data_IF_620536856864
#
_entry.id   IF_620536856864
#
_cell.length_a   1.000
_cell.length_b   1.000
_cell.length_c   1.000
_cell.angle_alpha   90.00
_cell.angle_beta   90.00
_cell.angle_gamma   90.00
#
_symmetry.space_group_name_H-M   'P 1'
#
loop_
_entity.id
_entity.type
_entity.pdbx_description
1 polymer ?
#
# COMPACT_ATOMS: atom_id res chain seq x y z
N UNK A 1 28.96 -6.22 9.90
CA UNK A 1 28.86 -6.71 9.04
C UNK A 1 27.36 -6.76 8.41
N UNK A 2 26.86 -5.58 7.76
CA UNK A 2 25.27 -5.26 7.73
C UNK A 2 25.12 -4.39 6.57
N UNK A 3 24.75 -4.73 5.41
CA UNK A 3 24.45 -4.11 4.30
C UNK A 3 25.33 -4.48 2.74
N UNK A 4 24.99 -5.68 3.09
CA UNK A 4 25.20 -7.10 1.79
C UNK A 4 24.03 -7.02 0.50
N UNK A 5 23.05 -6.55 1.00
CA UNK A 5 21.48 -7.18 0.71
C UNK A 5 21.03 -5.55 0.10
N UNK A 6 20.89 -5.43 -1.39
CA UNK A 6 20.72 -3.62 -1.75
C UNK A 6 18.80 -4.04 -2.21
N UNK A 7 18.16 -5.78 -2.54
CA UNK A 7 17.33 -6.14 -2.93
C UNK A 7 17.13 -7.56 -2.33
N UNK A 8 16.12 -7.84 -2.06
CA UNK A 8 15.68 -9.27 -1.57
C UNK A 8 13.93 -9.34 -1.79
N UNK A 9 13.83 -10.87 -2.36
CA UNK A 9 13.03 -11.64 -1.96
C UNK A 9 12.06 -12.21 -1.23
N UNK A 10 11.15 -12.16 -0.72
CA UNK A 10 10.55 -12.80 0.66
C UNK A 10 9.28 -13.75 0.21
N UNK A 11 9.25 -14.34 0.17
CA UNK A 11 8.35 -15.97 -0.27
C UNK A 11 7.67 -16.55 1.04
N UNK A 12 6.60 -15.22 1.81
CA UNK A 12 6.10 -15.51 2.78
C UNK A 12 4.44 -16.06 2.30
N UNK A 13 4.14 -17.07 3.73
CA UNK A 13 2.91 -17.39 3.69
C UNK A 13 2.27 -17.75 5.47
N UNK A 14 1.46 -17.21 5.73
CA UNK A 14 0.15 -16.44 4.89
C UNK A 14 0.60 -15.26 4.15
N UNK A 15 -0.42 -14.78 3.44
CA UNK A 15 -0.22 -13.43 2.51
C UNK A 15 -0.48 -12.10 3.72
N UNK A 16 -0.33 -10.45 3.13
CA UNK A 16 -1.05 -9.91 4.34
C UNK A 16 -1.54 -8.33 3.77
N UNK A 17 -2.19 -8.61 2.84
CA UNK A 17 -2.27 -6.99 2.49
C UNK A 17 -3.64 -6.63 2.55
N UNK A 18 -4.80 -7.68 2.66
CA UNK A 18 -5.76 -7.76 3.50
C UNK A 18 -5.94 -7.30 4.96
N UNK A 19 -5.17 -7.97 5.77
CA UNK A 19 -5.40 -7.54 7.06
C UNK A 19 -4.56 -6.11 7.26
N UNK A 20 -6.09 -5.58 7.96
CA UNK A 20 -5.99 -4.40 8.87
C UNK A 20 -5.58 -4.28 9.93
N UNK A 21 -5.91 -3.21 10.58
CA UNK A 21 -5.71 -3.19 12.41
C UNK A 21 -5.84 -3.93 13.66
N UNK A 22 -7.57 -4.21 13.17
CA UNK A 22 -8.35 -4.73 13.85
C UNK A 22 -9.28 -6.34 13.72
N UNK A 23 -8.88 -6.32 11.77
CA UNK A 23 -9.81 -7.89 12.01
C UNK A 23 -8.55 -8.51 10.49
N UNK A 24 -8.30 -9.71 10.68
CA UNK A 24 -7.77 -10.91 9.69
C UNK A 24 -8.55 -10.81 8.52
N UNK A 25 -8.21 -10.46 7.93
CA UNK A 25 -9.28 -11.02 6.26
C UNK A 25 -8.41 -11.62 4.70
N UNK A 26 -9.58 -12.01 4.35
CA UNK A 26 -8.67 -12.42 2.64
C UNK A 26 -7.04 -13.57 2.80
N UNK A 27 -7.22 -14.12 3.36
CA UNK A 27 -6.81 -14.96 4.42
C UNK A 27 -5.31 -14.46 5.09
N UNK A 28 -5.28 -13.09 5.09
CA UNK A 28 -4.40 -12.43 5.73
C UNK A 28 -4.37 -12.38 7.14
N UNK A 29 -3.80 -13.03 7.75
CA UNK A 29 -3.68 -12.89 9.78
C UNK A 29 -2.63 -11.41 10.28
N UNK A 30 -1.55 -11.58 9.20
CA UNK A 30 -1.07 -9.96 9.80
C UNK A 30 -0.40 -9.45 8.60
N UNK A 31 -0.37 -8.27 8.47
CA UNK A 31 0.13 -7.28 7.35
C UNK A 31 1.58 -7.03 7.53
N UNK A 32 2.50 -8.09 6.86
CA UNK A 32 3.93 -8.33 6.67
C UNK A 32 4.04 -7.23 6.32
N UNK A 33 4.02 -6.65 5.61
CA UNK A 33 4.40 -5.72 4.85
C UNK A 33 4.69 -4.14 5.94
N UNK A 34 3.42 -4.11 6.25
CA UNK A 34 3.20 -2.88 7.48
C UNK A 34 4.32 -2.87 8.87
N UNK A 35 4.24 -4.27 9.07
CA UNK A 35 5.25 -4.57 9.91
C UNK A 35 6.96 -4.79 9.84
N UNK A 36 7.36 -4.53 8.23
CA UNK A 36 8.10 -4.66 8.02
C UNK A 36 8.77 -3.05 8.12
N UNK A 37 7.96 -2.33 7.31
CA UNK A 37 8.01 -1.23 7.93
C UNK A 37 8.05 -0.47 8.76
N UNK A 38 7.33 -0.69 9.93
CA UNK A 38 7.64 -0.74 11.29
C UNK A 38 9.00 -0.89 12.04
N UNK A 39 9.27 -2.20 11.58
CA UNK A 39 10.55 -2.68 11.89
C UNK A 39 12.26 -1.74 11.58
N UNK A 40 11.77 -1.39 9.88
CA UNK A 40 12.70 -0.98 9.77
C UNK A 40 12.44 0.68 10.02
N UNK A 41 11.54 1.34 10.58
CA UNK A 41 11.70 2.65 11.26
C UNK A 41 12.05 2.72 12.66
N UNK A 42 11.51 1.41 13.13
CA UNK A 42 12.34 1.61 14.75
C UNK A 42 13.68 1.31 14.73
N UNK A 43 14.32 -0.19 14.19
CA UNK A 43 15.47 -0.52 13.96
C UNK A 43 16.80 0.35 13.34
N UNK A 44 15.77 0.68 11.99
CA UNK A 44 16.59 1.51 11.41
C UNK A 44 16.75 3.17 11.01
N UNK A 45 15.66 3.51 11.53
CA UNK A 45 15.54 4.95 11.70
C UNK A 45 14.96 5.44 10.33
N UNK A 46 14.40 4.18 9.51
CA UNK A 46 13.64 4.79 8.30
C UNK A 46 12.37 6.03 8.36
N UNK A 47 12.62 6.99 7.80
CA UNK A 47 11.74 8.13 7.63
C UNK A 47 10.94 7.95 7.07
N UNK A 48 10.55 7.14 6.19
CA UNK A 48 9.12 7.31 4.94
C UNK A 48 9.68 5.42 4.51
N UNK A 49 8.53 5.30 4.11
CA UNK A 49 8.14 4.01 3.28
C UNK A 49 7.19 4.17 2.09
N UNK A 50 7.31 3.58 0.82
CA UNK A 50 6.45 3.58 -0.18
C UNK A 50 5.82 1.98 0.01
N UNK A 51 4.67 1.86 -0.49
CA UNK A 51 4.15 0.15 -0.22
C UNK A 51 3.73 0.21 -2.09
N UNK A 52 4.26 -0.21 -2.96
CA UNK A 52 3.97 -0.95 -4.33
C UNK A 52 3.01 -2.05 -3.97
N UNK A 53 1.63 -2.20 -4.25
CA UNK A 53 1.13 -3.73 -4.37
C UNK A 53 0.69 -4.06 -5.54
N UNK A 54 0.67 -5.10 -6.21
CA UNK A 54 0.62 -5.54 -7.58
C UNK A 54 -0.08 -6.83 -7.52
N UNK A 55 -1.11 -6.99 -6.30
CA UNK A 55 -1.35 -8.34 -6.58
C UNK A 55 -2.81 -7.91 -7.09
N UNK A 56 -3.94 -8.84 -7.53
CA UNK A 56 -4.91 -8.32 -8.22
C UNK A 56 -5.86 -8.24 -7.76
N UNK A 57 -6.18 -8.23 -6.67
CA UNK A 57 -7.18 -7.60 -5.46
C UNK A 57 -6.26 -6.45 -4.62
N UNK A 58 -7.72 -5.77 -3.98
CA UNK A 58 -7.26 -4.50 -3.33
C UNK A 58 -6.79 -4.72 -2.32
N UNK A 59 -5.25 -4.27 -2.02
CA UNK A 59 -4.87 -4.37 -0.34
C UNK A 59 -5.35 -3.28 0.55
N UNK A 60 -6.49 -3.60 0.97
CA UNK A 60 -7.85 -2.62 1.78
C UNK A 60 -6.85 -2.38 3.25
N UNK A 61 -6.73 -3.81 3.93
CA UNK A 61 -5.61 -3.74 5.03
C UNK A 61 -4.49 -3.07 5.02
N UNK A 62 -4.08 -2.99 4.03
CA UNK A 62 -2.26 -2.09 3.97
C UNK A 62 -2.81 -0.47 3.34
N UNK A 63 -3.48 -0.31 2.99
CA UNK A 63 -4.29 1.00 2.83
C UNK A 63 -4.67 1.53 3.84
N UNK A 64 -5.70 0.93 4.93
CA UNK A 64 -6.00 1.31 6.24
C UNK A 64 -5.00 1.50 6.89
N UNK A 65 -4.13 0.39 7.34
CA UNK A 65 -2.88 0.35 7.96
C UNK A 65 -2.14 1.96 7.83
N UNK A 66 -1.77 1.93 6.52
CA UNK A 66 -0.77 3.33 5.72
C UNK A 66 -1.41 4.32 6.53
N UNK A 67 -2.77 4.56 6.19
CA UNK A 67 -3.89 5.72 6.76
C UNK A 67 -3.51 6.10 8.39
N UNK A 68 -3.65 4.92 8.89
CA UNK A 68 -3.71 5.23 10.53
C UNK A 68 -2.47 5.64 10.52
N UNK A 69 -1.34 5.04 10.29
CA UNK A 69 -0.03 5.98 10.69
C UNK A 69 0.46 6.75 10.42
N UNK A 70 0.26 7.12 9.43
CA UNK A 70 -0.11 8.57 8.76
C UNK A 70 -0.40 10.22 9.57
N UNK A 71 -1.65 9.88 9.87
CA UNK A 71 -2.70 10.21 10.84
C UNK A 71 -1.24 10.50 12.33
N UNK A 72 -0.95 9.61 12.59
CA UNK A 72 -0.44 9.38 14.12
C UNK A 72 1.10 10.04 13.53
N UNK A 73 1.67 10.17 12.88
CA UNK A 73 2.33 10.92 12.05
C UNK A 73 2.21 12.59 11.65
N UNK A 74 1.11 12.87 11.44
CA UNK A 74 0.74 14.27 11.70
C UNK A 74 0.40 14.93 12.63
N UNK A 75 -0.69 14.08 13.88
CA UNK A 75 -1.40 14.40 14.70
C UNK A 75 0.17 14.66 15.94
N UNK A 76 1.29 14.66 15.46
CA UNK A 76 2.37 14.93 16.23
C UNK A 76 2.78 16.61 15.94
N UNK A 77 2.02 17.25 15.79
CA UNK A 77 2.80 19.42 15.57
C UNK A 77 3.75 19.29 16.80
N UNK A 78 3.47 18.63 18.24
CA UNK A 78 4.48 19.44 19.11
C UNK A 78 6.11 18.78 19.28
N UNK A 79 7.12 19.82 19.58
CA UNK A 79 8.60 18.57 20.47
C UNK A 79 8.49 17.58 20.53
N UNK A 80 8.70 16.42 19.84
CA UNK A 80 8.50 15.37 20.74
C UNK A 80 9.86 14.71 21.11
N UNK A 81 9.34 14.38 22.52
CA UNK A 81 10.52 13.27 22.99
C UNK A 81 9.76 11.82 22.62
N UNK A 82 10.26 11.48 21.72
CA UNK A 82 9.48 9.99 21.24
C UNK A 82 9.96 9.23 19.56
N UNK A 83 10.15 7.74 19.33
CA UNK A 83 10.40 7.51 17.94
C UNK A 83 9.88 7.84 16.89
N UNK A 84 10.52 8.50 16.30
CA UNK A 84 9.43 9.52 14.72
C UNK A 84 8.94 8.13 13.53
N UNK A 85 7.45 8.44 13.63
CA UNK A 85 6.88 7.85 12.96
C UNK A 85 6.84 7.71 11.40
N UNK A 86 7.48 7.13 10.82
CA UNK A 86 7.32 6.52 8.95
C UNK A 86 6.16 7.10 8.85
N UNK A 87 6.16 8.24 7.70
CA UNK A 87 5.06 8.10 6.80
C UNK A 87 5.40 7.17 5.83
N UNK A 88 3.72 6.92 5.35
CA UNK A 88 3.74 5.47 4.35
C UNK A 88 2.73 5.78 3.37
N UNK A 89 3.57 5.55 2.03
CA UNK A 89 2.58 5.98 0.82
C UNK A 89 2.01 4.78 0.76
N UNK A 90 0.59 4.34 -0.12
CA UNK A 90 -0.16 3.08 -0.35
C UNK A 90 -0.16 3.27 -1.85
N UNK A 91 0.24 2.67 -2.62
CA UNK A 91 -0.07 2.49 -4.47
C UNK A 91 0.06 1.24 -4.84
N UNK A 92 -1.52 1.24 -5.23
CA UNK A 92 -1.81 -0.32 -5.62
C UNK A 92 -2.61 -0.13 -7.15
N UNK A 93 -2.07 -1.46 -7.81
CA UNK A 93 -2.68 -2.03 -9.07
C UNK A 93 -3.24 -2.86 -9.00
N UNK A 94 -4.78 -2.85 -8.68
CA UNK A 94 -6.34 -3.98 -8.70
C UNK A 94 -7.42 -4.38 -9.68
N UNK A 95 -7.53 -5.54 -9.75
CA UNK A 95 -9.12 -5.62 -10.72
C UNK A 95 -9.83 -5.11 -9.66
N UNK A 96 -10.68 -3.88 -9.96
CA UNK A 96 -11.71 -3.39 -9.08
C UNK A 96 -13.11 -4.27 -8.40
N UNK A 97 -13.35 -5.25 -9.52
CA UNK A 97 -14.19 -6.10 -9.46
C UNK A 97 -13.91 -7.54 -8.96
N UNK A 98 -12.45 -7.51 -8.29
CA UNK A 98 -12.27 -8.77 -7.63
C UNK A 98 -12.54 -8.24 -6.04
N UNK A 99 -11.65 -8.85 -5.04
CA UNK A 99 -11.51 -8.93 -3.30
C UNK A 99 -11.07 -7.89 -3.25
N UNK A 100 -11.73 -6.94 -2.22
CA UNK A 100 -13.03 -6.66 -1.48
C UNK A 100 -14.22 -6.58 -1.97
N UNK A 101 -13.87 -5.96 -3.54
CA UNK A 101 -15.36 -5.39 -3.80
C UNK A 101 -16.08 -6.21 -4.85
N UNK A 102 -16.13 -7.38 -4.94
CA UNK A 102 -16.86 -8.32 -5.71
C UNK A 102 -18.04 -8.30 -5.90
N UNK A 103 -18.89 -7.94 -4.62
CA UNK A 103 -19.86 -7.61 -3.87
C UNK A 103 -20.62 -6.25 -4.50
N UNK A 104 -19.50 -5.19 -4.92
CA UNK A 104 -20.03 -4.16 -5.42
C UNK A 104 -20.42 -3.00 -3.78
N UNK A 105 -19.76 -3.29 -3.10
CA UNK A 105 -20.01 -2.31 -1.83
C UNK A 105 -19.59 -1.07 -2.01
N UNK A 106 -20.00 -0.03 -1.79
CA UNK A 106 -19.93 1.41 -2.27
C UNK A 106 -18.66 1.82 -1.51
N UNK A 107 -18.55 1.46 -0.44
CA UNK A 107 -17.01 1.99 0.57
C UNK A 107 -16.14 1.19 -0.05
N UNK A 108 -16.03 0.18 0.18
CA UNK A 108 -14.80 -0.83 -0.50
C UNK A 108 -14.48 -0.34 -1.96
N UNK A 109 -15.28 -0.46 -2.82
CA UNK A 109 -15.71 0.40 -4.53
C UNK A 109 -14.70 1.82 -4.16
N UNK A 110 -15.53 2.72 -3.28
CA UNK A 110 -14.85 4.27 -3.00
C UNK A 110 -13.45 3.74 -2.51
N UNK A 111 -13.01 3.46 -1.40
CA UNK A 111 -12.00 3.42 -1.15
C UNK A 111 -10.92 2.47 -1.64
N UNK A 112 -11.18 1.89 -2.63
CA UNK A 112 -10.18 0.97 -3.80
C UNK A 112 -10.02 1.96 -4.73
N UNK A 113 -11.08 3.15 -5.26
CA UNK A 113 -10.87 4.57 -6.02
C UNK A 113 -9.99 5.58 -5.80
N UNK A 114 -9.77 5.72 -4.49
CA UNK A 114 -9.38 6.60 -3.89
C UNK A 114 -7.53 7.03 -4.44
N UNK A 115 -7.70 8.46 -4.89
CA UNK A 115 -6.35 8.78 -5.52
C UNK A 115 -6.28 10.24 -4.71
N UNK A 116 -5.18 10.52 -3.84
CA UNK A 116 -5.03 11.16 -3.13
C UNK A 116 -2.96 11.24 -2.98
N UNK A 117 -2.89 12.67 -3.28
CA UNK A 117 -1.31 12.92 -3.16
C UNK A 117 -1.18 14.07 -2.45
N UNK A 118 -0.91 13.71 -1.11
CA UNK A 118 -0.32 14.51 -0.11
C UNK A 118 -1.16 15.53 0.07
N UNK A 119 -1.99 15.33 0.50
CA UNK A 119 -3.50 16.16 0.99
C UNK A 119 -4.33 15.06 2.49
N UNK A 120 -3.86 16.08 3.65
CA UNK A 120 -4.12 15.70 4.84
C UNK A 120 -3.17 14.63 5.21
N UNK A 121 -1.60 14.98 4.76
CA UNK A 121 -0.80 14.36 4.96
C UNK A 121 -0.73 12.49 4.65
N UNK A 122 -1.62 12.16 3.74
CA UNK A 122 -2.23 10.92 3.16
C UNK A 122 -1.29 10.86 1.50
N UNK A 123 -1.12 9.54 1.63
CA UNK A 123 -0.41 9.35 0.07
C UNK A 123 -0.83 7.81 -0.43
N UNK A 124 -2.30 7.87 -1.15
CA UNK A 124 -2.61 6.61 -1.56
C UNK A 124 -2.96 7.24 -2.83
N UNK A 125 -2.94 5.96 -3.66
CA UNK A 125 -3.13 6.00 -5.20
C UNK A 125 -3.48 4.47 -5.72
N UNK A 126 -4.83 4.54 -6.39
CA UNK A 126 -5.33 3.32 -6.47
C UNK A 126 -5.18 2.91 -8.42
N UNK A 127 -4.79 2.20 -8.98
CA UNK A 127 -5.53 2.09 -10.44
C UNK A 127 -5.94 1.04 -10.69
N UNK A 128 -7.08 0.83 -11.29
CA UNK A 128 -7.69 -0.24 -11.84
C UNK A 128 -7.64 -0.79 -13.13
N UNK A 129 -6.67 -2.36 -13.03
CA UNK A 129 -6.71 -2.89 -14.23
C UNK A 129 -7.87 -2.66 -15.06
N UNK A 130 -7.15 -2.50 -16.58
CA UNK A 130 -8.25 -2.87 -17.55
C UNK A 130 -7.84 -3.79 -18.49
N UNK A 131 -9.01 -4.99 -19.12
CA UNK A 131 -8.95 -5.87 -19.61
C UNK A 131 -8.25 -5.20 -21.22
N UNK A 132 -7.51 -6.05 -22.24
CA UNK A 132 -6.75 -6.37 -22.92
C UNK A 132 -6.63 -7.21 -23.77
N UNK A 133 -6.73 -7.26 -25.05
CA UNK A 133 -6.87 -8.70 -25.56
C UNK A 133 -5.26 -8.97 -26.27
N UNK A 134 -4.62 -7.90 -26.91
CA UNK A 134 -3.57 -8.42 -27.48
C UNK A 134 -1.95 -7.65 -26.73
N UNK A 135 -1.20 -8.64 -26.86
CA UNK A 135 -0.08 -7.89 -25.73
C UNK A 135 0.55 -6.18 -26.42
N UNK A 136 0.40 -5.73 -27.60
CA UNK A 136 0.08 -4.25 -27.60
C UNK A 136 -0.51 -3.61 -26.77
N UNK A 137 -1.89 -3.70 -26.33
CA UNK A 137 -2.67 -3.43 -26.25
C UNK A 137 -2.59 -3.44 -24.33
N UNK A 138 -1.91 -4.37 -23.55
CA UNK A 138 -0.91 -4.70 -22.61
C UNK A 138 -0.27 -3.38 -21.76
N UNK A 139 1.35 -3.07 -23.44
CA UNK A 139 2.04 -2.56 -23.82
C UNK A 139 1.70 -0.75 -23.16
N UNK A 140 0.62 -0.62 -24.09
CA UNK A 140 -0.26 0.72 -24.05
C UNK A 140 -0.36 1.27 -22.48
N UNK A 141 -1.42 0.52 -21.84
CA UNK A 141 -2.11 0.30 -20.28
C UNK A 141 -0.77 0.15 -19.64
N UNK A 142 0.49 -0.48 -19.49
CA UNK A 142 1.46 -0.44 -19.20
C UNK A 142 2.27 0.94 -18.67
N UNK A 143 2.29 1.47 -20.27
CA UNK A 143 3.29 2.61 -20.34
C UNK A 143 2.66 3.63 -19.99
N UNK A 144 1.43 4.10 -20.31
CA UNK A 144 0.38 5.35 -19.96
C UNK A 144 -0.17 5.03 -18.84
N UNK A 145 -0.46 4.20 -18.43
CA UNK A 145 -1.95 3.90 -17.29
C UNK A 145 -0.99 3.43 -16.10
N UNK A 146 -0.45 2.51 -15.99
CA UNK A 146 -0.29 1.63 -14.68
C UNK A 146 1.59 2.09 -14.24
N UNK A 147 2.25 2.37 -14.86
CA UNK A 147 3.67 3.01 -14.63
C UNK A 147 3.46 4.22 -13.85
N UNK A 148 1.91 5.13 -13.94
CA UNK A 148 1.73 6.34 -13.24
C UNK A 148 1.74 6.01 -11.82
N UNK A 149 1.55 4.62 -11.20
CA UNK A 149 1.96 4.51 -9.99
C UNK A 149 3.41 4.66 -9.36
N UNK A 150 4.01 4.44 -10.18
CA UNK A 150 5.89 4.90 -9.76
C UNK A 150 6.10 6.76 -9.79
N UNK A 151 5.29 7.68 -10.25
CA UNK A 151 5.39 8.89 -10.61
C UNK A 151 4.73 9.24 -9.25
N UNK A 152 3.99 8.84 -8.89
CA UNK A 152 3.01 9.03 -7.51
C UNK A 152 3.91 8.47 -6.22
N UNK A 153 4.62 7.71 -6.13
CA UNK A 153 4.98 7.01 -5.40
C UNK A 153 6.62 7.65 -4.58
#
# INVERSE_FOLDING_TARGET
TEGRVRKAFVAARPPGHHCGVDEPSGFCWVNNVCVGVEYAARKWGATAAAILDFDLHHGDGSQTVAWGRNERANASGGKKKGPQVAPVGYFSLHDINSYPCEMGDADKVRAASLCIANAHGQSVWNVHLQPWTQEADFWQLYEGRYTALLDQA
#
